data_IF_677021997728
#
_entry.id   IF_677021997728
#
_cell.length_a   1.000
_cell.length_b   1.000
_cell.length_c   1.000
_cell.angle_alpha   90.00
_cell.angle_beta   90.00
_cell.angle_gamma   90.00
#
_symmetry.space_group_name_H-M   'P 1'
#
loop_
_entity.id
_entity.type
_entity.pdbx_description
1 polymer ?
#
# COMPACT_ATOMS: atom_id res chain seq x y z
N UNK A 1 -11.20 -17.73 76.76
CA UNK A 1 -11.44 -16.59 75.70
C UNK A 1 -10.18 -16.00 75.45
N UNK A 2 -8.67 -16.16 75.31
CA UNK A 2 -7.89 -15.82 75.09
C UNK A 2 -7.08 -16.43 73.55
N UNK A 3 -7.91 -17.42 73.52
CA UNK A 3 -7.61 -18.19 71.73
C UNK A 3 -7.92 -17.80 70.58
N UNK A 4 -9.05 -17.26 70.61
CA UNK A 4 -9.80 -16.07 69.44
C UNK A 4 -9.32 -15.24 69.15
N UNK A 5 -8.55 -14.78 70.32
CA UNK A 5 -8.26 -13.05 69.75
C UNK A 5 -6.62 -13.34 68.73
N UNK A 6 -6.31 -14.28 69.48
CA UNK A 6 -4.78 -15.35 68.86
C UNK A 6 -4.77 -15.24 67.05
N UNK A 7 -5.88 -15.84 67.07
CA UNK A 7 -6.30 -16.17 65.41
C UNK A 7 -6.78 -15.09 64.58
N UNK A 8 -7.67 -14.57 65.16
CA UNK A 8 -7.85 -12.98 64.05
C UNK A 8 -6.77 -12.34 64.44
N UNK A 9 -5.70 -12.21 64.84
CA UNK A 9 -4.92 -11.42 64.79
C UNK A 9 -4.10 -11.91 63.45
N UNK A 10 -3.82 -13.74 63.51
CA UNK A 10 -3.19 -13.86 62.59
C UNK A 10 -4.02 -13.77 61.19
N UNK A 11 -4.89 -14.09 60.90
CA UNK A 11 -5.80 -13.91 59.77
C UNK A 11 -5.75 -12.59 59.19
N UNK A 12 -6.08 -11.35 60.13
CA UNK A 12 -5.61 -9.99 59.64
C UNK A 12 -4.21 -9.76 58.78
N UNK A 13 -3.11 -10.26 59.73
CA UNK A 13 -1.96 -9.94 59.25
C UNK A 13 -1.43 -10.78 57.79
N UNK A 14 -2.20 -11.95 57.79
CA UNK A 14 -2.66 -12.53 56.47
C UNK A 14 -2.67 -11.73 55.56
N UNK A 15 -4.04 -11.44 55.18
CA UNK A 15 -4.82 -10.17 54.24
C UNK A 15 -4.64 -9.46 54.09
N UNK A 16 -3.61 -8.74 55.09
CA UNK A 16 -2.38 -7.39 54.56
C UNK A 16 -1.50 -7.75 53.85
N UNK A 17 -0.60 -8.70 54.20
CA UNK A 17 0.08 -9.91 53.29
C UNK A 17 -0.47 -10.11 51.88
N UNK A 18 -1.27 -10.24 51.96
CA UNK A 18 -1.51 -10.74 50.75
C UNK A 18 -2.52 -9.42 49.82
N UNK A 19 -2.80 -8.53 50.50
CA UNK A 19 -2.89 -7.22 49.94
C UNK A 19 -2.08 -6.47 49.39
N UNK A 20 -1.05 -6.74 50.27
CA UNK A 20 0.39 -5.79 49.39
C UNK A 20 1.15 -6.90 48.18
N UNK A 21 0.63 -7.77 48.45
CA UNK A 21 1.47 -8.65 47.41
C UNK A 21 0.63 -8.66 45.93
N UNK A 22 -0.84 -8.71 46.05
CA UNK A 22 -1.44 -8.24 44.72
C UNK A 22 -1.11 -6.95 44.35
N UNK A 23 -1.18 -5.76 45.02
CA UNK A 23 -0.81 -4.57 45.04
C UNK A 23 0.77 -4.72 44.34
N UNK A 24 1.38 -5.39 44.80
CA UNK A 24 2.71 -5.33 43.70
C UNK A 24 2.62 -6.27 42.59
N UNK A 25 1.60 -7.11 42.57
CA UNK A 25 1.33 -7.68 40.97
C UNK A 25 0.42 -6.92 39.90
N UNK A 26 -0.29 -6.34 40.60
CA UNK A 26 -0.93 -5.20 39.78
C UNK A 26 0.16 -4.08 39.02
N UNK A 27 0.56 -3.42 39.99
CA UNK A 27 2.09 -2.40 39.83
C UNK A 27 2.78 -3.40 38.92
N UNK A 28 3.52 -4.69 39.06
CA UNK A 28 4.06 -5.01 37.99
C UNK A 28 3.90 -5.64 36.38
N UNK A 29 2.48 -5.82 36.57
CA UNK A 29 1.18 -6.31 35.32
C UNK A 29 1.33 -4.79 34.94
N UNK A 30 0.78 -3.42 35.17
CA UNK A 30 0.56 -2.67 34.81
C UNK A 30 1.80 -2.30 34.16
N UNK A 31 3.27 -2.36 34.84
CA UNK A 31 4.25 -1.68 34.03
C UNK A 31 4.48 -2.91 32.47
N UNK A 32 4.16 -4.10 32.92
CA UNK A 32 4.52 -5.33 31.34
C UNK A 32 3.49 -4.49 30.67
N UNK A 33 2.04 -4.58 30.94
CA UNK A 33 1.56 -3.86 29.81
C UNK A 33 1.20 -2.51 29.49
N UNK A 34 2.10 -1.47 30.01
CA UNK A 34 2.83 -0.36 29.42
C UNK A 34 3.99 -0.36 28.67
N UNK A 35 4.82 -1.42 29.10
CA UNK A 35 5.92 -1.49 28.03
C UNK A 35 5.36 -2.06 26.71
N UNK A 36 4.69 -3.19 26.87
CA UNK A 36 3.91 -3.95 25.46
C UNK A 36 3.42 -3.45 25.07
N UNK A 37 2.13 -2.27 25.90
CA UNK A 37 1.28 -1.27 24.52
C UNK A 37 2.58 -0.25 23.66
N UNK A 38 3.42 0.19 24.56
CA UNK A 38 4.15 1.02 23.73
C UNK A 38 5.44 0.32 22.76
N UNK A 39 5.82 -1.06 23.01
CA UNK A 39 6.29 -1.87 21.61
C UNK A 39 5.43 -1.94 20.79
N UNK A 40 3.72 -2.03 21.31
CA UNK A 40 3.15 -2.93 20.47
C UNK A 40 2.54 -1.09 19.30
N UNK A 41 2.60 -0.34 20.09
CA UNK A 41 2.25 1.20 19.11
C UNK A 41 3.78 1.75 18.59
N UNK A 42 4.96 0.98 18.91
CA UNK A 42 5.99 1.17 17.77
C UNK A 42 6.15 0.51 16.81
N UNK A 43 5.09 -0.66 16.50
CA UNK A 43 5.22 -1.57 15.29
C UNK A 43 3.94 -1.66 15.14
N UNK A 44 2.97 -0.78 14.91
CA UNK A 44 2.45 -0.16 13.85
C UNK A 44 3.03 0.67 12.69
N UNK A 45 4.08 -0.38 12.07
CA UNK A 45 4.59 -0.09 11.04
C UNK A 45 3.32 -0.18 9.78
N UNK A 46 3.08 0.82 9.68
CA UNK A 46 1.92 0.74 8.60
C UNK A 46 1.82 -0.63 7.22
N UNK A 47 0.79 -1.32 7.60
CA UNK A 47 0.41 -2.31 6.45
C UNK A 47 -0.57 -1.33 6.38
N UNK A 48 -0.11 -0.77 5.23
CA UNK A 48 -1.22 -0.40 4.07
C UNK A 48 -2.26 -1.16 3.86
N UNK A 49 -3.24 -1.04 4.08
CA UNK A 49 -4.45 -2.06 3.77
C UNK A 49 -4.48 -2.04 2.25
N UNK A 50 -4.61 -3.33 1.79
CA UNK A 50 -4.63 -3.57 0.19
C UNK A 50 -6.01 -2.92 -0.43
N UNK A 51 -5.88 -2.08 -1.65
CA UNK A 51 -7.07 -1.50 -2.33
C UNK A 51 -8.34 -2.42 -2.33
N UNK A 52 -9.25 -1.80 -2.41
CA UNK A 52 -10.30 -2.47 -2.74
C UNK A 52 -10.43 -3.09 -4.09
N UNK A 53 -11.37 -4.50 -4.05
CA UNK A 53 -10.88 -5.22 -5.17
C UNK A 53 -11.27 -4.85 -6.31
N UNK A 54 -12.09 -3.97 -6.80
CA UNK A 54 -12.24 -3.32 -7.93
C UNK A 54 -12.01 -2.04 -7.90
N UNK A 55 -10.68 -1.72 -7.13
CA UNK A 55 -9.87 -0.43 -7.72
C UNK A 55 -9.37 -0.28 -8.60
N UNK A 56 -9.47 0.81 -9.05
CA UNK A 56 -8.24 1.15 -10.48
C UNK A 56 -8.09 2.70 -10.48
N UNK A 57 -7.23 3.12 -11.57
CA UNK A 57 -6.38 4.13 -11.74
C UNK A 57 -7.11 5.33 -12.04
N UNK A 58 -7.02 6.60 -11.01
CA UNK A 58 -7.63 7.79 -10.98
C UNK A 58 -7.21 8.87 -11.12
N UNK A 59 -8.30 10.44 -11.46
CA UNK A 59 -7.21 11.15 -11.60
C UNK A 59 -6.43 11.73 -12.90
N UNK A 60 -6.89 10.58 -13.84
CA UNK A 60 -5.63 10.58 -14.78
C UNK A 60 -5.80 12.21 -15.74
N UNK A 61 -4.45 12.34 -16.48
CA UNK A 61 -4.57 13.61 -16.65
C UNK A 61 -3.56 13.27 -18.37
N UNK A 62 -3.95 13.46 -19.98
CA UNK A 62 -2.62 13.14 -20.43
C UNK A 62 -1.58 14.48 -20.11
N UNK A 63 -0.20 14.04 -20.48
CA UNK A 63 0.71 15.15 -20.13
C UNK A 63 0.87 15.20 -21.86
N UNK A 64 1.49 14.25 -22.46
CA UNK A 64 1.75 14.26 -23.50
C UNK A 64 0.93 12.89 -24.72
N UNK A 65 0.92 13.09 -25.90
CA UNK A 65 0.30 12.13 -26.78
C UNK A 65 -0.97 12.15 -27.29
N UNK A 66 -1.60 11.09 -27.52
CA UNK A 66 -3.43 10.89 -27.28
C UNK A 66 -3.85 9.92 -27.21
N UNK A 67 -4.80 9.33 -26.26
CA UNK A 67 -5.51 8.55 -25.77
C UNK A 67 -7.02 9.37 -25.49
N UNK A 68 -7.90 7.28 -25.58
CA UNK A 68 -8.94 7.75 -24.39
C UNK A 68 -8.97 6.83 -23.67
N UNK A 69 -9.78 7.34 -22.58
CA UNK A 69 -9.56 6.51 -21.08
C UNK A 69 -11.46 5.94 -21.10
N UNK A 70 -11.59 5.01 -21.07
CA UNK A 70 -13.02 4.23 -21.01
C UNK A 70 -13.12 3.45 -19.52
N UNK A 71 -14.08 3.43 -18.63
CA UNK A 71 -13.97 2.38 -17.82
C UNK A 71 -15.39 1.92 -17.35
N UNK A 72 -15.72 1.00 -17.26
CA UNK A 72 -16.84 -0.01 -17.41
C UNK A 72 -16.99 -0.74 -15.88
N UNK A 73 -17.33 -0.57 -14.77
CA UNK A 73 -17.12 -1.61 -13.79
C UNK A 73 -16.00 -1.66 -13.29
N UNK A 74 -15.30 -2.74 -12.93
CA UNK A 74 -14.22 -2.88 -12.60
C UNK A 74 -12.82 -2.84 -13.57
N UNK A 75 -13.34 -2.56 -15.01
CA UNK A 75 -12.22 -2.73 -16.30
C UNK A 75 -11.98 -1.48 -16.57
N UNK A 76 -10.75 -1.02 -16.78
CA UNK A 76 -10.50 0.25 -17.39
C UNK A 76 -9.62 0.08 -18.80
N UNK A 77 -10.41 0.75 -19.96
CA UNK A 77 -9.68 0.60 -21.12
C UNK A 77 -8.64 1.78 -21.51
N UNK A 78 -7.68 2.07 -21.80
CA UNK A 78 -6.97 3.14 -22.55
C UNK A 78 -6.38 2.91 -23.81
N UNK A 79 -7.41 3.24 -24.82
CA UNK A 79 -7.10 3.37 -26.52
C UNK A 79 -6.26 4.15 -26.38
N UNK A 80 -4.75 3.95 -26.73
CA UNK A 80 -3.52 5.01 -27.29
C UNK A 80 -3.73 5.34 -28.62
N UNK A 81 -3.19 6.66 -29.02
CA UNK A 81 -3.21 6.34 -30.65
C UNK A 81 -2.23 7.19 -31.05
N UNK A 82 -1.15 7.50 -30.16
CA UNK A 82 -0.01 7.77 -30.55
C UNK A 82 1.06 7.02 -30.05
N UNK A 83 2.20 6.87 -30.79
CA UNK A 83 3.34 5.95 -30.44
C UNK A 83 4.15 5.89 -28.70
N UNK A 84 3.54 7.52 -28.79
CA UNK A 84 4.16 7.52 -27.08
C UNK A 84 2.82 8.41 -26.55
N UNK A 85 2.76 7.85 -25.45
CA UNK A 85 1.58 8.49 -24.74
C UNK A 85 2.55 8.42 -22.82
N UNK A 86 2.15 10.07 -22.47
CA UNK A 86 2.47 10.45 -20.96
C UNK A 86 0.99 10.57 -20.22
N UNK A 87 0.80 9.74 -19.20
CA UNK A 87 -0.30 10.26 -18.26
C UNK A 87 0.55 10.67 -16.66
N UNK A 88 -0.43 11.30 -16.53
CA UNK A 88 -0.17 11.74 -14.72
C UNK A 88 -1.50 11.09 -13.84
N UNK A 89 -1.60 10.63 -13.10
CA UNK A 89 -2.23 10.07 -12.28
C UNK A 89 -2.65 10.71 -10.61
N UNK A 90 -3.56 10.65 -9.70
CA UNK A 90 -3.91 10.86 -8.46
C UNK A 90 -3.10 9.65 -7.68
N UNK A 91 -3.57 8.57 -8.18
CA UNK A 91 -3.02 7.28 -7.79
C UNK A 91 -3.20 6.22 -8.71
N UNK A 92 -2.89 4.68 -8.77
CA UNK A 92 -2.61 4.10 -9.70
C UNK A 92 -2.57 2.97 -8.97
N UNK A 93 -3.76 2.39 -8.34
CA UNK A 93 -4.26 0.96 -8.31
C UNK A 93 -5.06 -0.09 -8.93
N UNK A 94 -4.29 -1.60 -8.89
CA UNK A 94 -5.74 -1.98 -9.27
C UNK A 94 -5.77 -3.40 -8.53
N UNK A 95 -7.36 -3.41 -8.16
CA UNK A 95 -8.11 -4.10 -6.77
C UNK A 95 -7.79 -5.62 -7.90
N UNK A 96 -7.64 -6.64 -6.85
CA UNK A 96 -7.83 -7.98 -7.26
C UNK A 96 -8.57 -8.33 -8.31
N UNK A 97 -10.08 -8.03 -8.37
CA UNK A 97 -10.70 -8.34 -9.09
C UNK A 97 -11.38 -7.11 -10.46
N UNK A 98 -10.45 -6.22 -10.56
CA UNK A 98 -9.93 -5.12 -11.21
C UNK A 98 -8.99 -5.61 -12.59
N UNK A 99 -9.16 -4.85 -13.54
CA UNK A 99 -8.09 -4.85 -14.88
C UNK A 99 -7.65 -3.65 -15.84
N UNK A 100 -7.10 -3.03 -15.76
CA UNK A 100 -6.57 -2.05 -16.66
C UNK A 100 -5.63 -2.48 -17.90
N UNK A 101 -6.29 -2.08 -18.77
CA UNK A 101 -5.87 -2.35 -20.49
C UNK A 101 -5.18 -1.16 -21.54
N UNK A 102 -4.80 -1.60 -21.46
CA UNK A 102 -3.58 -0.45 -22.80
C UNK A 102 -3.41 -1.15 -24.44
N UNK A 103 -4.82 -0.76 -24.83
CA UNK A 103 -4.76 -0.70 -26.99
C UNK A 103 -3.78 -0.17 -27.38
N UNK A 104 -2.64 -0.36 -27.64
CA UNK A 104 -1.76 0.75 -28.41
C UNK A 104 -1.47 0.24 -29.75
N UNK A 105 -1.16 1.19 -30.43
CA UNK A 105 -1.16 1.09 -31.92
C UNK A 105 -0.02 -0.03 -32.87
N UNK A 106 1.07 -0.61 -32.17
CA UNK A 106 1.84 -1.17 -31.66
C UNK A 106 2.79 -2.11 -30.79
N UNK A 107 3.31 -3.07 -30.99
CA UNK A 107 4.41 -3.68 -29.89
C UNK A 107 5.25 -2.50 -29.34
N UNK A 108 5.94 -1.74 -30.08
CA UNK A 108 6.94 -0.61 -30.06
C UNK A 108 6.44 0.95 -29.34
N UNK A 109 4.82 0.97 -29.04
CA UNK A 109 4.02 2.07 -28.80
C UNK A 109 4.87 1.86 -26.91
N UNK A 110 4.65 2.91 -26.46
CA UNK A 110 5.30 3.41 -25.01
C UNK A 110 4.26 4.21 -24.13
N UNK A 111 3.50 3.81 -23.13
CA UNK A 111 2.48 4.17 -21.70
C UNK A 111 3.87 4.81 -20.80
N UNK A 112 3.55 5.53 -20.81
CA UNK A 112 4.33 5.82 -19.18
C UNK A 112 3.40 7.00 -18.26
N UNK A 113 3.50 6.20 -17.26
CA UNK A 113 2.54 6.60 -15.86
C UNK A 113 3.06 6.86 -14.76
N UNK A 114 2.76 8.24 -14.61
CA UNK A 114 2.96 8.90 -13.13
C UNK A 114 2.38 9.28 -12.46
N UNK A 115 2.59 8.42 -10.65
CA UNK A 115 1.77 9.24 -10.06
C UNK A 115 2.47 10.46 -9.04
N UNK A 116 1.00 11.10 -8.90
CA UNK A 116 1.32 12.22 -8.15
C UNK A 116 1.25 12.15 -6.48
N UNK A 117 0.19 10.83 -6.42
CA UNK A 117 0.23 11.32 -4.88
C UNK A 117 1.49 10.91 -3.68
N UNK A 118 0.95 10.80 -2.94
CA UNK A 118 1.84 10.56 -1.64
C UNK A 118 1.39 9.06 -1.35
N UNK A 119 0.76 8.02 -1.75
CA UNK A 119 0.84 6.46 -1.75
C UNK A 119 1.80 5.85 -2.53
N UNK A 120 2.04 5.05 -1.86
CA UNK A 120 2.07 3.54 -3.49
C UNK A 120 1.40 3.05 -4.21
N UNK A 121 1.95 2.70 -5.45
CA UNK A 121 0.80 1.92 -6.02
C UNK A 121 1.07 0.42 -5.34
N UNK A 122 -0.64 -0.11 -5.85
CA UNK A 122 -0.54 -1.37 -5.43
C UNK A 122 -1.64 -2.29 -6.38
N UNK A 123 -0.18 -3.16 -7.41
CA UNK A 123 -0.74 -3.97 -8.58
C UNK A 123 -1.53 -5.08 -8.06
N UNK A 124 -2.75 -5.90 -7.68
CA UNK A 124 -3.09 -6.81 -7.27
C UNK A 124 -4.63 -7.37 -8.31
N UNK A 125 -4.56 -6.66 -9.48
CA UNK A 125 -5.37 -7.29 -10.67
C UNK A 125 -4.52 -7.87 -12.22
N UNK A 126 -5.44 -7.19 -13.12
CA UNK A 126 -4.61 -7.10 -14.45
C UNK A 126 -4.26 -5.93 -14.79
N UNK A 127 -2.63 -6.33 -15.42
CA UNK A 127 -2.56 -5.16 -16.39
C UNK A 127 -1.99 -5.84 -17.88
N UNK A 128 -2.63 -5.32 -18.93
CA UNK A 128 -2.43 -6.03 -19.88
C UNK A 128 -1.85 -4.65 -20.84
N UNK A 129 -1.07 -5.00 -21.79
CA UNK A 129 -0.94 -4.32 -22.74
C UNK A 129 0.18 -4.61 -24.08
N UNK A 130 -0.39 -4.26 -25.36
CA UNK A 130 0.13 -4.90 -26.79
C UNK A 130 1.43 -4.29 -26.55
N UNK A 131 2.18 -3.39 -26.14
CA UNK A 131 3.34 -2.64 -26.40
C UNK A 131 4.31 -2.02 -24.65
N UNK A 132 4.97 -0.99 -24.57
CA UNK A 132 5.55 -0.81 -23.30
C UNK A 132 4.40 -0.17 -22.36
N UNK A 133 4.69 -0.32 -20.88
CA UNK A 133 4.23 0.23 -20.24
C UNK A 133 5.30 1.11 -18.93
N UNK A 134 5.54 2.06 -18.82
CA UNK A 134 6.50 2.70 -17.77
C UNK A 134 5.19 3.47 -16.78
N UNK A 135 5.77 2.86 -15.12
CA UNK A 135 4.99 3.01 -13.96
C UNK A 135 5.98 3.75 -13.34
N UNK A 136 5.77 4.94 -13.12
CA UNK A 136 6.81 5.50 -12.42
C UNK A 136 5.61 6.20 -11.13
N UNK A 137 6.47 5.60 -9.57
CA UNK A 137 5.31 6.35 -8.19
C UNK A 137 6.48 6.60 -7.30
N UNK A 138 7.26 7.35 -6.95
CA UNK A 138 8.11 7.79 -6.39
C UNK A 138 7.75 7.08 -4.36
N UNK A 139 6.67 6.77 -4.26
CA UNK A 139 6.11 6.16 -3.30
C UNK A 139 6.12 4.96 -2.68
N UNK A 140 6.64 3.90 -3.90
CA UNK A 140 6.63 2.60 -4.33
C UNK A 140 5.61 2.36 -4.90
N UNK A 141 5.89 0.97 -5.31
CA UNK A 141 5.15 0.36 -6.15
C UNK A 141 5.15 -1.32 -5.88
N UNK A 142 4.25 -1.96 -5.15
CA UNK A 142 3.80 -3.32 -4.86
C UNK A 142 3.29 -4.12 -5.89
N UNK A 143 3.83 -4.95 -6.53
CA UNK A 143 2.75 -6.61 -7.17
C UNK A 143 2.50 -7.05 -6.00
N UNK A 144 1.21 -7.38 -5.77
CA UNK A 144 0.38 -8.37 -4.77
C UNK A 144 0.11 -9.42 -5.24
N UNK A 145 0.59 -10.41 -4.37
CA UNK A 145 -0.23 -11.60 -5.00
C UNK A 145 -1.24 -11.77 -5.34
N UNK A 146 -1.39 -12.99 -7.12
CA UNK A 146 -2.58 -12.92 -7.65
C UNK A 146 -2.63 -11.89 -8.86
N UNK A 147 -1.56 -10.91 -8.96
CA UNK A 147 -1.35 -9.86 -9.72
C UNK A 147 -0.82 -10.57 -11.13
N UNK A 148 -1.56 -9.97 -12.63
CA UNK A 148 -1.34 -10.61 -13.44
C UNK A 148 -1.07 -9.93 -14.66
N UNK A 149 0.23 -10.10 -15.09
CA UNK A 149 1.21 -9.00 -15.77
C UNK A 149 1.14 -8.99 -17.06
N UNK A 150 0.72 -8.75 -18.03
CA UNK A 150 0.84 -9.38 -19.52
C UNK A 150 0.90 -8.23 -20.46
N UNK A 151 1.95 -7.90 -20.15
CA UNK A 151 2.62 -6.15 -21.08
C UNK A 151 3.76 -6.23 -22.04
N UNK A 152 4.08 -6.08 -23.23
CA UNK A 152 5.45 -6.37 -24.04
C UNK A 152 6.60 -5.66 -23.20
N UNK A 153 6.97 -4.93 -22.24
CA UNK A 153 7.38 -4.70 -21.54
C UNK A 153 7.02 -3.96 -20.21
N UNK A 154 7.54 -3.87 -19.27
CA UNK A 154 7.46 -3.10 -18.18
C UNK A 154 8.71 -2.72 -17.74
N UNK A 155 8.58 -1.54 -17.08
CA UNK A 155 9.06 -0.76 -16.36
C UNK A 155 8.56 -0.35 -14.92
N UNK A 156 8.91 -0.45 -13.82
CA UNK A 156 7.98 0.01 -12.60
C UNK A 156 9.18 0.02 -11.59
N UNK A 157 9.48 1.68 -11.25
CA UNK A 157 10.44 2.38 -10.90
C UNK A 157 9.86 3.49 -10.11
N UNK A 158 10.67 3.59 -9.05
CA UNK A 158 10.67 5.31 -8.11
C UNK A 158 11.41 6.18 -8.53
N UNK A 159 12.63 5.90 -9.40
CA UNK A 159 12.83 7.12 -9.99
C UNK A 159 12.03 7.70 -11.21
N UNK A 160 12.45 9.10 -11.68
CA UNK A 160 12.06 9.80 -11.97
C UNK A 160 12.60 9.86 -14.02
N UNK A 161 11.75 10.11 -14.95
CA UNK A 161 12.22 9.87 -16.61
C UNK A 161 11.71 11.06 -16.49
N UNK A 162 12.78 12.30 -17.03
CA UNK A 162 12.21 13.83 -17.46
C UNK A 162 11.25 13.69 -18.99
N UNK A 163 10.48 14.20 -19.09
CA UNK A 163 9.14 14.41 -20.51
C UNK A 163 10.16 14.92 -21.67
N UNK A 164 11.50 15.26 -21.63
CA UNK A 164 12.31 16.02 -22.91
C UNK A 164 12.49 14.55 -22.96
N UNK A 165 13.28 13.74 -21.93
CA UNK A 165 14.26 12.42 -22.07
C UNK A 165 12.99 11.33 -22.76
N UNK A 166 12.06 11.28 -22.17
CA UNK A 166 10.49 10.40 -22.59
C UNK A 166 10.20 10.37 -24.15
N UNK A 167 10.03 11.89 -24.70
CA UNK A 167 9.60 12.22 -25.72
C UNK A 167 11.33 12.20 -27.06
N UNK A 168 12.17 12.07 -26.37
CA UNK A 168 13.60 11.49 -26.90
C UNK A 168 13.73 10.11 -27.17
N UNK A 169 12.81 9.27 -26.69
CA UNK A 169 12.63 7.70 -26.71
C UNK A 169 14.43 7.27 -26.07
N UNK A 170 14.34 8.10 -24.79
CA UNK A 170 15.63 7.64 -24.21
C UNK A 170 15.24 7.67 -22.77
N UNK A 171 15.24 6.94 -22.21
CA UNK A 171 15.10 6.10 -20.69
C UNK A 171 15.99 6.24 -19.80
N UNK A 172 15.71 6.84 -19.49
CA UNK A 172 17.20 7.69 -18.34
C UNK A 172 16.70 8.00 -17.19
N UNK A 173 16.77 7.14 -16.51
CA UNK A 173 16.24 7.45 -14.90
C UNK A 173 16.77 7.59 -14.33
N UNK A 174 16.47 9.02 -12.96
CA UNK A 174 17.32 9.76 -12.48
C UNK A 174 16.45 9.68 -10.56
#
# INVERSE_FOLDING_TARGET
MKSNKTLRDKILNLIDKISILANQSVKQTNHCVRLSLVSLLCVSLAVRAAPSDTALPSGASINAGTATINTTGNQMTITQSSQQLSLNWQNYNIGSNASVTYQQPNQQSVALNRVLSADPSQLYGRLNANGSVILINPNGIVIGPGAQINVGNLIATTMNLSESNFAAGTYRFT
#
